data_IF_139108373132
#
_entry.id   IF_139108373132
#
_cell.length_a   1.000
_cell.length_b   1.000
_cell.length_c   1.000
_cell.angle_alpha   90.00
_cell.angle_beta   90.00
_cell.angle_gamma   90.00
#
_symmetry.space_group_name_H-M   'P 1'
#
loop_
_entity.id
_entity.type
_entity.pdbx_description
1 polymer ?
#
# COMPACT_ATOMS: atom_id res chain seq x y z
N UNK A 1 20.57 12.54 0.24
CA UNK A 1 20.15 12.29 1.79
C UNK A 1 19.72 10.77 0.66
N UNK A 2 20.13 9.66 2.34
CA UNK A 2 19.62 8.55 1.80
C UNK A 2 18.14 8.11 1.71
N UNK A 3 17.71 7.57 0.86
CA UNK A 3 16.57 6.90 0.06
C UNK A 3 15.91 6.28 1.61
N UNK A 4 14.56 6.72 1.53
CA UNK A 4 13.34 6.07 2.71
C UNK A 4 12.45 5.20 1.73
N UNK A 5 12.64 3.93 2.94
CA UNK A 5 11.87 2.64 2.37
C UNK A 5 10.87 2.57 3.21
N UNK A 6 9.74 2.39 2.66
CA UNK A 6 8.50 2.15 3.38
C UNK A 6 8.32 0.60 2.96
N UNK A 7 7.10 -0.24 3.48
CA UNK A 7 7.04 -1.70 3.37
C UNK A 7 5.11 -1.78 2.82
N UNK A 8 4.73 -1.78 2.00
CA UNK A 8 3.02 -2.37 1.90
C UNK A 8 2.99 -3.53 2.07
N UNK A 9 2.17 -3.64 2.98
CA UNK A 9 1.62 -5.35 3.60
C UNK A 9 0.60 -5.33 2.84
N UNK A 10 -0.28 -6.40 2.42
CA UNK A 10 -1.61 -6.69 1.91
C UNK A 10 -2.17 -7.90 3.13
N UNK A 11 -1.36 -8.40 3.77
CA UNK A 11 -0.96 -9.65 4.74
C UNK A 11 -1.97 -10.54 3.55
N UNK A 12 -0.96 -11.03 2.75
CA UNK A 12 -1.80 -11.93 1.33
C UNK A 12 -1.25 -13.28 2.65
N UNK A 13 -2.70 -13.90 1.82
CA UNK A 13 -2.77 -15.55 2.09
C UNK A 13 -2.14 -16.43 1.36
N UNK A 14 -1.26 -17.04 1.16
CA UNK A 14 -0.66 -18.55 0.73
C UNK A 14 -1.56 -19.36 0.33
N UNK A 15 -0.95 -20.58 -0.63
CA UNK A 15 -1.97 -21.61 -0.85
C UNK A 15 -1.55 -22.30 0.49
N UNK A 16 -2.73 -22.92 1.12
CA UNK A 16 -2.67 -23.55 2.25
C UNK A 16 -2.30 -22.87 3.80
N UNK A 17 -1.97 -21.46 3.48
CA UNK A 17 -1.71 -20.61 4.62
C UNK A 17 -3.10 -20.24 4.85
N UNK A 18 -3.27 -19.92 6.45
CA UNK A 18 -4.65 -18.96 7.20
C UNK A 18 -4.30 -18.13 7.72
N UNK A 19 -5.49 -17.05 7.68
CA UNK A 19 -5.45 -15.67 8.12
C UNK A 19 -4.69 -15.39 8.94
N UNK A 20 -4.57 -16.22 9.51
CA UNK A 20 -3.89 -16.12 11.63
C UNK A 20 -2.33 -16.34 11.04
N UNK A 21 -1.77 -17.03 10.22
CA UNK A 21 -0.37 -17.34 9.56
C UNK A 21 -0.37 -16.02 8.87
N UNK A 22 -0.84 -15.10 7.80
CA UNK A 22 -0.84 -13.92 7.53
C UNK A 22 -0.49 -13.16 8.39
N UNK A 23 -1.75 -13.20 9.49
CA UNK A 23 -1.40 -11.77 10.40
C UNK A 23 -0.20 -11.84 11.45
N UNK A 24 0.56 -13.11 11.38
CA UNK A 24 2.04 -13.11 12.45
C UNK A 24 2.75 -12.70 11.49
N UNK A 25 2.42 -13.36 9.68
CA UNK A 25 4.01 -12.81 9.46
C UNK A 25 4.13 -11.27 9.03
N UNK A 26 2.75 -10.63 9.07
CA UNK A 26 2.37 -9.43 8.82
C UNK A 26 3.41 -8.54 10.38
N UNK A 27 3.26 -9.48 11.52
CA UNK A 27 4.31 -8.89 12.97
C UNK A 27 5.45 -9.23 12.28
N UNK A 28 6.11 -9.95 11.52
CA UNK A 28 7.32 -10.41 11.69
C UNK A 28 7.99 -9.48 10.70
N UNK A 29 7.19 -9.22 9.77
CA UNK A 29 7.76 -8.18 8.57
C UNK A 29 7.79 -6.40 9.05
N UNK A 30 7.04 -6.27 10.17
CA UNK A 30 6.89 -4.89 10.93
C UNK A 30 7.81 -5.08 11.64
N UNK A 31 8.63 -6.22 12.33
CA UNK A 31 9.81 -5.80 13.20
C UNK A 31 10.82 -5.98 12.47
N UNK A 32 10.92 -7.03 11.65
CA UNK A 32 12.04 -6.96 10.69
C UNK A 32 12.31 -5.19 10.10
N UNK A 33 11.42 -4.98 9.79
CA UNK A 33 11.44 -3.72 9.12
C UNK A 33 12.08 -2.16 9.77
N UNK A 34 11.47 -2.42 11.25
CA UNK A 34 11.64 -1.54 12.49
C UNK A 34 13.19 -1.77 12.55
N UNK A 35 13.70 -3.32 12.80
CA UNK A 35 15.21 -3.26 13.23
C UNK A 35 16.33 -2.86 11.85
N UNK A 36 15.75 -2.97 10.69
CA UNK A 36 16.68 -3.09 9.55
C UNK A 36 16.49 -1.16 9.38
N UNK A 37 15.60 -0.58 10.00
CA UNK A 37 15.74 1.22 9.83
C UNK A 37 14.33 1.39 8.31
N UNK A 38 13.59 0.68 8.08
CA UNK A 38 12.63 1.06 7.43
C UNK A 38 11.72 2.31 8.12
N UNK A 39 10.96 3.17 6.63
CA UNK A 39 10.56 4.53 7.67
C UNK A 39 9.12 4.06 8.04
N UNK A 40 8.50 3.11 7.86
CA UNK A 40 7.00 2.88 8.02
C UNK A 40 6.53 1.03 7.39
N UNK A 41 5.19 0.70 7.66
CA UNK A 41 4.93 -0.39 6.82
C UNK A 41 3.31 0.32 7.29
N UNK A 42 2.97 -0.03 5.69
CA UNK A 42 1.54 0.42 5.52
C UNK A 42 0.53 -0.92 5.07
N UNK A 43 -0.56 -0.54 5.76
CA UNK A 43 -1.20 -1.90 5.16
C UNK A 43 -2.63 -1.81 4.25
N UNK A 44 -2.61 -2.48 3.39
CA UNK A 44 -4.07 -2.25 2.74
C UNK A 44 -5.19 -2.57 2.80
N UNK A 45 -6.33 -2.17 2.31
CA UNK A 45 -7.50 -2.66 2.68
C UNK A 45 -8.38 -2.90 1.15
N UNK A 46 -8.42 -4.17 1.18
CA UNK A 46 -9.28 -5.02 0.38
C UNK A 46 -10.46 -5.83 1.02
N UNK A 47 -11.70 -6.15 0.26
CA UNK A 47 -12.74 -6.87 0.54
C UNK A 47 -12.90 -7.71 -0.53
N UNK A 48 -13.73 -9.48 0.35
CA UNK A 48 -14.25 -9.89 -0.32
C UNK A 48 -13.04 -11.08 -1.20
N UNK A 49 -11.84 -10.56 -0.91
CA UNK A 49 -10.97 -11.51 -1.45
C UNK A 49 -10.27 -12.55 -0.97
N UNK A 50 -10.12 -13.67 -1.05
CA UNK A 50 -9.62 -14.86 -0.23
C UNK A 50 -8.10 -14.83 -0.04
N UNK A 51 -7.29 -14.23 -1.04
CA UNK A 51 -5.70 -14.41 -0.98
C UNK A 51 -5.31 -12.99 -0.04
N UNK A 52 -5.82 -12.43 0.97
CA UNK A 52 -6.03 -11.27 1.14
C UNK A 52 -6.15 -11.09 2.25
N UNK A 53 -5.88 -11.10 3.71
CA UNK A 53 -6.52 -10.86 4.82
C UNK A 53 -6.69 -9.64 5.61
N UNK A 54 -6.13 -8.29 4.94
CA UNK A 54 -5.73 -7.08 5.25
C UNK A 54 -7.47 -6.48 4.63
N UNK A 55 -8.46 -6.31 5.78
CA UNK A 55 -9.89 -6.07 4.98
C UNK A 55 -10.16 -5.31 6.10
N UNK A 56 -9.58 -5.27 8.02
CA UNK A 56 -9.96 -4.29 8.61
C UNK A 56 -8.51 -3.82 8.95
N UNK A 57 -7.81 -2.57 8.17
CA UNK A 57 -6.68 -2.04 8.57
C UNK A 57 -6.23 -1.56 10.06
N UNK A 58 -7.80 -1.12 10.79
CA UNK A 58 -7.15 0.01 12.15
C UNK A 58 -6.87 -1.36 12.88
N UNK A 59 -7.85 -2.50 12.85
CA UNK A 59 -7.51 -3.83 13.78
C UNK A 59 -6.52 -4.34 13.76
N UNK A 60 -5.86 -4.53 12.40
CA UNK A 60 -4.75 -5.06 12.12
C UNK A 60 -2.91 -4.45 12.64
N UNK A 61 -3.32 -2.84 12.16
CA UNK A 61 -2.46 -2.02 12.56
C UNK A 61 -2.95 -1.75 14.38
N UNK A 62 -3.50 -1.87 15.13
CA UNK A 62 -3.51 -1.80 16.54
C UNK A 62 -3.20 -3.26 17.36
N UNK A 63 -2.82 -4.53 16.51
CA UNK A 63 -2.74 -5.47 16.80
C UNK A 63 -0.83 -5.30 16.85
N UNK A 64 -0.39 -4.96 15.31
CA UNK A 64 1.05 -4.87 14.93
C UNK A 64 2.06 -3.56 15.68
N UNK A 65 1.27 -2.49 16.30
CA UNK A 65 1.22 -1.53 17.03
C UNK A 65 1.71 -2.29 18.53
N UNK A 66 1.06 -3.27 18.79
CA UNK A 66 1.69 -3.32 19.93
C UNK A 66 2.75 -4.29 20.37
N UNK A 67 2.91 -4.60 19.37
CA UNK A 67 4.00 -6.02 19.05
C UNK A 67 5.70 -5.14 18.41
N UNK A 68 5.21 -4.03 18.06
CA UNK A 68 6.34 -3.21 17.55
C UNK A 68 6.81 -1.63 18.51
N UNK A 69 7.72 -1.24 17.87
CA UNK A 69 8.38 -0.32 19.09
C UNK A 69 8.19 1.13 18.38
N UNK A 70 9.06 1.52 17.67
CA UNK A 70 9.03 2.88 16.52
C UNK A 70 8.68 2.99 15.63
N UNK A 71 8.78 1.75 15.01
CA UNK A 71 8.50 2.16 13.10
C UNK A 71 7.02 2.96 13.05
N UNK A 72 6.65 3.34 11.75
CA UNK A 72 5.26 4.15 11.84
C UNK A 72 4.64 2.78 10.99
N UNK A 73 3.23 3.49 11.54
CA UNK A 73 2.30 2.43 10.67
C UNK A 73 1.21 2.95 10.22
N UNK A 74 0.50 2.55 9.25
CA UNK A 74 -0.10 3.15 8.60
C UNK A 74 -1.30 2.74 7.87
N UNK A 75 -2.94 2.92 7.14
CA UNK A 75 -3.23 2.54 6.18
C UNK A 75 -2.83 3.03 4.74
N UNK A 76 -2.71 1.40 3.95
CA UNK A 76 -2.03 2.27 2.60
C UNK A 76 -2.88 1.50 1.46
N UNK A 77 -4.58 1.99 1.39
CA UNK A 77 -5.19 2.87 2.34
C UNK A 77 -6.49 2.62 2.69
N UNK A 78 -7.10 3.02 3.45
CA UNK A 78 -8.54 3.07 3.75
C UNK A 78 -9.22 3.25 2.35
N UNK A 79 -10.13 2.44 2.19
CA UNK A 79 -10.95 2.66 1.05
C UNK A 79 -12.08 3.97 1.49
N UNK A 80 -11.91 4.94 2.07
CA UNK A 80 -12.48 5.64 2.20
C UNK A 80 -14.46 5.84 1.84
N UNK A 81 -14.68 6.01 0.62
CA UNK A 81 -15.58 6.10 0.19
C UNK A 81 -16.44 3.90 0.79
N UNK A 82 -16.20 3.32 1.42
CA UNK A 82 -16.62 2.30 2.20
C UNK A 82 -17.08 2.70 3.84
N UNK A 83 -16.51 3.97 4.22
CA UNK A 83 -16.73 4.41 5.33
C UNK A 83 -17.16 5.72 5.71
N UNK A 84 -17.75 5.91 6.77
CA UNK A 84 -18.03 7.22 7.16
C UNK A 84 -16.94 8.13 7.80
N UNK A 85 -16.53 9.77 7.42
CA UNK A 85 -15.34 9.96 8.33
C UNK A 85 -14.99 10.13 9.69
N UNK A 86 -16.08 10.07 10.16
CA UNK A 86 -16.28 10.48 11.38
C UNK A 86 -15.68 9.13 12.39
N UNK A 87 -16.34 7.75 11.88
CA UNK A 87 -15.31 6.76 12.46
C UNK A 87 -14.21 6.09 11.83
N UNK A 88 -13.58 6.81 11.13
CA UNK A 88 -12.29 6.40 10.28
C UNK A 88 -11.22 7.51 11.26
N UNK A 89 -11.82 8.69 11.82
CA UNK A 89 -11.30 9.59 12.41
C UNK A 89 -11.10 9.46 13.41
N UNK A 90 -12.23 8.69 14.65
CA UNK A 90 -12.14 7.75 16.02
C UNK A 90 -11.16 6.69 15.24
N UNK A 91 -11.23 6.10 14.62
CA UNK A 91 -10.38 4.58 14.48
C UNK A 91 -9.30 4.81 14.36
N UNK A 92 -8.37 5.90 13.88
CA UNK A 92 -7.39 6.54 13.47
C UNK A 92 -6.51 7.24 14.81
N UNK A 93 -7.51 8.20 15.54
CA UNK A 93 -7.18 9.18 16.38
C UNK A 93 -7.23 8.05 17.49
N UNK A 94 -7.59 6.55 17.94
CA UNK A 94 -7.64 6.11 18.84
C UNK A 94 -6.14 5.07 18.75
N UNK A 95 -5.92 4.83 17.70
CA UNK A 95 -4.43 4.68 17.43
C UNK A 95 -3.03 5.63 17.30
N UNK A 96 -4.23 6.73 17.37
CA UNK A 96 -3.00 7.70 17.68
C UNK A 96 -2.57 8.16 19.15
N UNK A 97 -3.89 8.12 19.60
CA UNK A 97 -3.54 7.92 20.88
C UNK A 97 -2.96 6.61 21.97
N UNK A 98 -2.84 5.51 21.53
CA UNK A 98 -2.30 4.43 21.64
C UNK A 98 -0.87 4.27 21.37
N UNK A 99 -0.31 4.56 19.98
CA UNK A 99 0.86 4.87 19.72
C UNK A 99 1.27 6.04 19.03
N UNK A 100 1.37 7.08 20.27
CA UNK A 100 1.95 8.48 19.69
C UNK A 100 3.39 8.37 18.93
N UNK A 101 2.84 9.47 17.44
CA UNK A 101 3.82 9.84 16.60
C UNK A 101 4.16 8.57 15.71
N UNK A 102 3.30 7.69 15.82
CA UNK A 102 3.61 6.47 14.64
C UNK A 102 2.41 6.54 13.66
N UNK A 103 1.48 6.72 13.78
CA UNK A 103 0.59 6.28 13.37
C UNK A 103 0.28 7.35 11.95
N UNK A 104 0.05 6.32 10.35
CA UNK A 104 -0.05 7.56 9.32
C UNK A 104 -1.46 7.26 8.90
N UNK A 105 -2.35 8.05 7.92
CA UNK A 105 -3.25 7.56 7.45
C UNK A 105 -3.64 8.00 6.16
N UNK A 106 -3.22 6.70 4.93
CA UNK A 106 -3.63 6.81 3.64
C UNK A 106 -5.20 6.47 3.21
N UNK A 107 -5.17 7.38 2.39
CA UNK A 107 -6.76 7.70 1.89
C UNK A 107 -6.83 7.36 0.08
N UNK A 108 -7.49 5.95 -0.30
CA UNK A 108 -7.51 5.96 -1.57
C UNK A 108 -9.50 6.15 -2.01
N UNK A 109 -9.30 6.30 -2.62
CA UNK A 109 -10.66 6.64 -3.63
C UNK A 109 -11.68 5.51 -4.03
N UNK A 110 -10.99 4.53 -4.53
CA UNK A 110 -11.58 3.31 -5.36
C UNK A 110 -12.38 2.51 -4.39
N UNK A 111 -13.44 1.45 -4.35
CA UNK A 111 -13.84 0.85 -3.72
C UNK A 111 -13.45 -0.53 -2.97
N UNK A 112 -12.22 -0.80 -3.54
CA UNK A 112 -11.57 -1.33 -3.18
C UNK A 112 -12.03 -2.98 -3.37
N UNK A 113 -12.91 -3.06 -3.47
CA UNK A 113 -14.01 -4.59 -4.03
C UNK A 113 -15.15 -4.38 -5.04
N UNK A 114 -15.66 -5.40 -5.56
CA UNK A 114 -16.80 -5.88 -6.19
C UNK A 114 -18.14 -5.52 -6.25
N UNK A 115 -19.01 -4.60 -6.84
CA UNK A 115 -20.43 -3.91 -7.00
C UNK A 115 -21.07 -4.93 -5.67
N UNK A 116 -21.20 -6.01 -5.31
CA UNK A 116 -22.15 -7.23 -4.76
C UNK A 116 -20.80 -6.71 -3.01
N UNK A 117 -20.00 -6.66 -2.78
CA UNK A 117 -19.43 -6.22 -1.59
C UNK A 117 -19.79 -4.89 -1.26
N UNK A 118 -19.75 -3.66 -1.92
CA UNK A 118 -20.02 -2.50 -2.04
C UNK A 118 -21.83 -2.24 -1.54
N UNK A 119 -23.00 -3.43 -1.97
CA UNK A 119 -23.66 -3.53 -1.60
C UNK A 119 -24.14 -4.05 0.18
N UNK A 120 -22.91 -5.20 -0.18
CA UNK A 120 -22.96 -5.34 1.40
C UNK A 120 -22.12 -4.30 2.46
N UNK A 121 -21.34 -3.47 1.79
CA UNK A 121 -20.85 -2.73 2.96
C UNK A 121 -22.13 -0.90 2.67
N UNK A 122 -23.52 -1.33 2.35
CA UNK A 122 -24.17 -0.61 2.84
C UNK A 122 -23.72 1.10 2.02
N UNK A 123 -23.17 0.70 0.42
CA UNK A 123 -22.66 2.03 -0.32
C UNK A 123 -22.98 1.86 -1.82
N UNK A 124 -23.28 3.00 -2.70
CA UNK A 124 -23.80 3.03 -3.84
C UNK A 124 -22.56 3.48 -5.00
N UNK A 125 -22.67 2.91 -6.13
CA UNK A 125 -21.54 3.68 -7.12
C UNK A 125 -20.92 4.82 -6.55
N UNK A 126 -21.91 5.93 -6.05
CA UNK A 126 -21.80 7.13 -6.27
C UNK A 126 -20.94 7.80 -4.76
N UNK A 127 -20.80 6.80 -4.00
CA UNK A 127 -19.71 7.28 -3.30
C UNK A 127 -18.41 7.65 -3.34
N UNK A 128 -18.00 7.00 -4.23
CA UNK A 128 -16.58 7.75 -4.99
C UNK A 128 -16.85 9.29 -5.13
N UNK A 129 -17.69 9.60 -5.42
CA UNK A 129 -17.46 10.98 -5.84
C UNK A 129 -17.21 11.84 -4.60
N UNK A 130 -18.27 11.71 -3.87
CA UNK A 130 -18.16 12.63 -2.44
C UNK A 130 -16.41 12.36 -2.36
N UNK A 131 -15.63 11.44 -2.49
CA UNK A 131 -13.98 11.34 -1.84
C UNK A 131 -13.17 12.80 -1.50
N UNK A 132 -13.60 13.47 -2.42
CA UNK A 132 -12.69 14.97 -1.62
C UNK A 132 -13.29 15.50 -0.62
N UNK A 133 -14.96 15.63 -0.98
CA UNK A 133 -15.71 16.33 0.17
C UNK A 133 -15.22 15.52 1.53
N UNK A 134 -15.67 13.92 1.67
CA UNK A 134 -15.03 13.12 3.00
C UNK A 134 -13.18 13.42 3.13
N UNK A 135 -12.61 13.69 2.68
CA UNK A 135 -11.22 13.87 2.87
C UNK A 135 -10.88 15.31 3.95
N UNK A 136 -11.54 16.17 3.16
CA UNK A 136 -11.73 17.35 4.11
C UNK A 136 -12.41 17.75 5.26
N UNK A 137 -13.38 16.78 5.18
CA UNK A 137 -14.40 16.21 6.28
C UNK A 137 -13.42 15.75 8.11
N UNK A 138 -12.78 14.85 7.07
CA UNK A 138 -12.20 13.32 8.12
C UNK A 138 -10.72 14.79 8.29
N UNK A 139 -10.30 15.96 7.50
CA UNK A 139 -9.23 16.53 8.18
C UNK A 139 -9.68 17.12 9.30
N UNK A 140 -11.23 18.12 8.84
CA UNK A 140 -11.05 18.79 10.10
C UNK A 140 -11.84 17.80 11.24
N UNK A 141 -12.32 16.56 11.29
CA UNK A 141 -12.58 15.87 12.26
C UNK A 141 -10.68 15.34 13.33
N UNK A 142 -9.80 15.33 12.85
CA UNK A 142 -8.40 15.17 13.25
C UNK A 142 -7.80 16.33 13.60
N UNK A 143 -8.76 17.26 13.41
CA UNK A 143 -7.12 18.83 13.53
C UNK A 143 -8.17 19.40 14.32
N UNK A 144 -9.03 19.20 15.00
CA UNK A 144 -10.56 20.21 15.72
C UNK A 144 -11.03 21.19 15.27
N UNK A 145 -11.18 21.19 13.73
CA UNK A 145 -11.65 22.27 12.51
C UNK A 145 -13.35 21.21 12.39
N UNK A 146 -13.82 20.63 13.10
CA UNK A 146 -14.96 19.92 12.39
C UNK A 146 -15.84 20.79 11.44
N UNK A 147 -16.53 20.26 10.36
CA UNK A 147 -17.06 20.78 9.41
C UNK A 147 -18.33 20.41 9.79
N UNK A 148 -18.98 19.40 10.43
CA UNK A 148 -20.22 19.36 10.90
C UNK A 148 -20.45 20.09 12.30
N UNK A 149 -21.53 21.09 12.37
CA UNK A 149 -21.74 21.53 13.78
C UNK A 149 -22.06 20.23 14.56
N UNK A 150 -21.52 20.65 15.91
CA UNK A 150 -21.83 19.61 17.34
C UNK A 150 -21.38 18.51 17.17
N UNK A 151 -20.14 18.47 16.67
CA UNK A 151 -19.69 16.35 16.24
C UNK A 151 -18.37 16.74 15.92
N UNK A 152 -17.46 15.87 17.12
CA UNK A 152 -16.25 16.04 17.65
C UNK A 152 -16.06 14.51 17.52
N UNK A 153 -14.68 13.92 16.66
CA UNK A 153 -14.23 12.85 16.67
C UNK A 153 -13.57 12.25 17.88
N UNK A 154 -14.12 11.35 18.66
CA UNK A 154 -12.99 12.10 20.35
C UNK A 154 -12.77 9.88 20.01
N UNK A 155 -11.47 9.78 20.08
CA UNK A 155 -10.32 10.22 20.70
C UNK A 155 -9.25 11.54 19.51
N UNK A 156 -10.04 11.08 18.34
CA UNK A 156 -9.36 11.80 16.79
C UNK A 156 -9.17 13.25 17.12
N UNK A 157 -9.75 14.48 18.06
CA UNK A 157 -10.00 15.60 17.52
C UNK A 157 -8.53 16.17 18.24
N UNK A 158 -7.72 17.19 17.44
CA UNK A 158 -7.08 17.60 17.31
C UNK A 158 -5.69 16.84 17.37
N UNK A 159 -5.81 15.08 17.01
CA UNK A 159 -4.40 14.05 16.80
C UNK A 159 -3.52 14.52 15.89
N UNK A 160 -4.10 15.60 14.90
CA UNK A 160 -3.31 15.72 13.68
C UNK A 160 -2.78 14.52 12.97
N UNK A 161 -3.38 13.22 13.19
CA UNK A 161 -2.66 12.44 11.82
C UNK A 161 -2.50 12.99 10.73
N UNK A 162 -1.32 12.46 10.43
CA UNK A 162 -1.04 12.93 8.53
C UNK A 162 -1.52 12.07 7.90
N UNK A 163 -2.59 12.80 7.24
CA UNK A 163 -3.09 12.37 5.74
C UNK A 163 -2.22 12.17 4.48
N UNK A 164 -2.29 11.24 3.80
CA UNK A 164 -1.75 10.66 2.69
C UNK A 164 -3.18 10.65 1.19
N UNK A 165 -2.88 11.10 0.33
CA UNK A 165 -3.53 10.51 -1.00
C UNK A 165 -2.75 9.63 -1.85
N UNK A 166 -3.49 8.14 -1.72
CA UNK A 166 -3.13 7.33 -2.66
C UNK A 166 -3.75 7.25 -3.74
N UNK A 167 -3.26 6.81 -4.91
CA UNK A 167 -4.17 6.71 -6.41
C UNK A 167 -2.97 6.10 -7.86
N UNK A 168 -3.24 5.80 -8.69
CA UNK A 168 -2.79 5.47 -9.73
C UNK A 168 -2.96 6.43 -11.30
N UNK A 169 -3.93 7.41 -10.39
CA UNK A 169 -4.45 8.73 -11.58
C UNK A 169 -4.00 10.07 -11.30
N UNK A 170 -4.22 10.93 -12.46
CA UNK A 170 -4.21 12.35 -12.44
C UNK A 170 -5.23 12.69 -11.33
N UNK A 171 -6.24 12.33 -11.17
CA UNK A 171 -7.29 12.72 -10.08
C UNK A 171 -6.91 12.31 -8.57
N UNK A 172 -6.36 11.81 -8.17
CA UNK A 172 -5.65 11.86 -6.73
C UNK A 172 -4.50 12.47 -6.89
N UNK A 173 -3.43 12.30 -7.70
CA UNK A 173 -2.59 13.81 -8.23
C UNK A 173 -2.71 15.04 -7.57
N UNK A 174 -4.00 15.46 -8.63
CA UNK A 174 -4.59 16.29 -8.70
C UNK A 174 -5.40 17.39 -7.08
N UNK A 175 -6.05 16.35 -6.33
CA UNK A 175 -6.44 16.16 -4.93
C UNK A 175 -5.11 16.34 -4.10
N UNK A 176 -4.26 15.24 -4.06
CA UNK A 176 -3.04 15.70 -3.52
C UNK A 176 -2.60 16.74 -3.38
N UNK A 177 -2.56 17.88 -4.40
CA UNK A 177 -2.02 18.64 -4.54
C UNK A 177 -2.68 19.83 -4.32
N UNK A 178 -3.87 19.83 -4.27
CA UNK A 178 -4.97 21.30 -4.66
C UNK A 178 -4.96 21.14 -2.65
N UNK A 179 -5.02 19.79 -1.89
CA UNK A 179 -5.26 19.84 -0.86
C UNK A 179 -3.78 20.09 0.28
N UNK A 180 -2.54 20.14 -0.17
CA UNK A 180 -1.18 20.23 -0.01
C UNK A 180 -1.09 18.91 1.08
N UNK A 181 -1.12 17.82 0.70
CA UNK A 181 -1.22 16.90 1.19
C UNK A 181 0.08 15.81 -0.09
N UNK A 182 0.63 15.07 1.08
CA UNK A 182 1.80 14.20 0.59
C UNK A 182 1.08 12.85 -0.70
N UNK A 183 1.46 12.72 -1.65
CA UNK A 183 0.97 11.65 -2.86
C UNK A 183 1.74 10.81 -2.98
N UNK A 184 0.97 9.52 -2.55
CA UNK A 184 1.63 8.13 -2.80
C UNK A 184 0.87 7.27 -4.56
N UNK A 185 1.75 7.23 -5.32
CA UNK A 185 1.68 6.83 -7.03
C UNK A 185 1.41 4.90 -6.42
N UNK A 186 0.35 4.28 -6.80
CA UNK A 186 0.35 2.64 -6.81
C UNK A 186 0.72 2.07 -7.90
N UNK A 187 2.42 2.56 -8.51
CA UNK A 187 2.92 1.68 -9.54
C UNK A 187 3.30 0.91 -9.66
N UNK A 188 3.40 0.18 -8.30
CA UNK A 188 3.80 -1.69 -8.14
C UNK A 188 2.70 -2.25 -9.14
N UNK A 189 1.20 -1.98 -9.14
CA UNK A 189 0.28 -2.48 -9.79
C UNK A 189 -0.61 -1.91 -11.15
N UNK A 190 -0.50 -0.15 -10.96
CA UNK A 190 -1.08 -0.01 -12.37
C UNK A 190 0.12 1.61 -12.89
N UNK A 191 0.93 0.81 -13.78
CA UNK A 191 2.33 2.01 -13.93
C UNK A 191 1.69 3.22 -14.87
N UNK A 192 1.09 3.04 -15.45
CA UNK A 192 0.72 3.55 -16.84
C UNK A 192 0.36 5.47 -16.74
N UNK A 193 -0.17 6.25 -15.57
CA UNK A 193 0.24 7.05 -15.51
C UNK A 193 1.09 7.65 -14.53
N UNK A 194 1.96 7.13 -14.14
CA UNK A 194 3.11 7.43 -12.86
C UNK A 194 3.64 8.76 -13.38
N UNK A 195 4.01 8.92 -14.41
CA UNK A 195 4.90 10.22 -14.71
C UNK A 195 4.18 11.43 -15.29
N UNK A 196 3.01 11.15 -15.58
CA UNK A 196 2.29 12.34 -15.50
C UNK A 196 1.56 12.91 -14.47
N UNK A 197 0.88 11.67 -13.56
CA UNK A 197 0.43 12.51 -12.20
C UNK A 197 1.59 12.88 -10.87
N UNK A 198 2.67 12.21 -11.27
CA UNK A 198 3.96 13.16 -10.01
C UNK A 198 4.10 14.15 -11.10
N UNK A 199 4.15 14.64 -12.58
CA UNK A 199 4.69 15.94 -12.85
C UNK A 199 3.57 16.76 -12.66
N UNK A 200 2.21 16.20 -12.61
CA UNK A 200 0.78 17.22 -12.34
C UNK A 200 1.09 17.48 -10.95
N UNK A 201 1.12 16.58 -10.17
CA UNK A 201 1.14 16.76 -8.52
C UNK A 201 1.91 17.97 -7.81
N UNK A 202 3.12 17.66 -8.62
CA UNK A 202 4.34 18.60 -8.33
C UNK A 202 4.25 20.17 -8.86
N UNK A 203 3.61 20.55 -10.05
CA UNK A 203 3.20 21.76 -10.69
C UNK A 203 1.92 22.26 -10.02
N UNK A 204 0.80 21.60 -9.47
CA UNK A 204 0.04 22.22 -9.30
C UNK A 204 -0.11 22.23 -7.31
N UNK A 205 1.01 21.76 -6.60
CA UNK A 205 1.37 21.75 -5.38
C UNK A 205 0.81 22.75 -4.72
N UNK A 206 -0.32 23.13 -3.74
CA UNK A 206 -0.31 23.95 -2.33
C UNK A 206 -0.02 23.52 -1.22
N UNK A 207 1.02 24.62 -0.59
CA UNK A 207 1.43 24.26 0.74
C UNK A 207 0.11 24.64 1.53
N UNK A 208 0.36 23.68 2.66
CA UNK A 208 -0.39 23.44 3.74
C UNK A 208 0.02 23.09 4.93
N UNK A 209 -0.87 23.48 6.14
CA UNK A 209 -0.11 22.96 7.66
C UNK A 209 0.47 21.70 7.55
N UNK A 210 0.51 20.62 6.73
CA UNK A 210 0.55 19.91 7.20
C UNK A 210 1.96 19.53 6.25
N UNK A 211 2.25 20.54 4.99
CA UNK A 211 3.11 19.91 4.30
C UNK A 211 3.30 21.01 3.45
N UNK A 212 5.18 21.76 3.61
CA UNK A 212 5.54 22.74 2.98
C UNK A 212 5.95 22.93 1.34
N UNK A 213 6.28 21.41 1.02
CA UNK A 213 6.65 21.16 -0.29
C UNK A 213 6.04 19.95 -1.20
N UNK A 214 5.96 19.60 -2.15
CA UNK A 214 5.61 18.32 -2.83
C UNK A 214 6.16 17.37 -1.82
N UNK A 215 5.57 15.97 -1.75
CA UNK A 215 6.35 14.98 -1.46
C UNK A 215 5.57 13.68 -1.92
N UNK A 216 6.55 12.77 -2.84
CA UNK A 216 6.33 11.71 -3.64
C UNK A 216 6.62 10.53 -2.99
N UNK A 217 5.52 9.83 -2.73
CA UNK A 217 5.79 8.31 -2.17
C UNK A 217 5.65 7.33 -3.95
N UNK A 218 6.63 6.20 -4.27
CA UNK A 218 6.69 5.37 -5.49
C UNK A 218 6.30 4.19 -5.38
N UNK A 219 5.17 3.17 -5.45
CA UNK A 219 4.91 2.39 -5.65
C UNK A 219 5.81 1.24 -6.15
N UNK A 220 6.23 0.36 -5.93
CA UNK A 220 7.28 -0.58 -6.18
C UNK A 220 7.28 -1.56 -5.88
N UNK A 221 7.34 -2.78 -6.93
CA UNK A 221 7.34 -4.47 -6.23
C UNK A 221 8.71 -4.72 -6.10
N UNK A 222 9.10 -5.62 -5.40
CA UNK A 222 10.32 -5.84 -4.98
C UNK A 222 10.27 -7.62 -4.80
N UNK A 223 11.15 -8.09 -5.14
CA UNK A 223 11.58 -9.29 -5.27
C UNK A 223 13.25 -9.84 -5.22
N UNK A 224 13.52 -9.66 -3.69
CA UNK A 224 14.63 -9.84 -3.33
C UNK A 224 15.18 -11.64 -3.31
N UNK A 225 16.75 -11.79 -3.56
CA UNK A 225 16.80 -13.44 -3.36
C UNK A 225 17.99 -13.43 -2.99
N UNK A 226 18.46 -14.60 -2.76
CA UNK A 226 20.24 -14.76 -2.44
C UNK A 226 20.92 -14.93 -4.10
N UNK A 227 19.97 -15.37 -4.88
CA UNK A 227 20.64 -15.76 -6.36
C UNK A 227 19.69 -15.29 -7.34
N UNK A 228 20.13 -14.64 -8.20
CA UNK A 228 19.04 -14.81 -9.51
C UNK A 228 18.13 -15.30 -10.08
N UNK A 229 18.69 -16.50 -10.13
CA UNK A 229 17.90 -18.25 -10.22
C UNK A 229 16.33 -18.37 -9.44
N UNK A 230 16.73 -17.64 -7.83
CA UNK A 230 15.61 -17.64 -7.32
C UNK A 230 14.52 -16.96 -7.40
N UNK A 231 15.13 -15.54 -7.62
CA UNK A 231 14.24 -14.43 -8.22
C UNK A 231 13.43 -14.71 -9.11
N UNK A 232 14.34 -15.27 -9.98
CA UNK A 232 13.56 -15.54 -11.47
C UNK A 232 12.10 -16.49 -11.17
N UNK A 233 12.61 -17.35 -10.45
CA UNK A 233 11.84 -18.77 -10.00
C UNK A 233 10.57 -17.94 -9.15
N UNK A 234 10.70 -16.86 -8.05
CA UNK A 234 9.69 -16.51 -7.28
C UNK A 234 8.69 -15.61 -7.94
N UNK A 235 9.22 -14.43 -9.34
CA UNK A 235 8.74 -13.30 -10.27
C UNK A 235 7.74 -14.72 -10.84
N UNK A 236 8.52 -15.89 -11.87
CA UNK A 236 7.02 -16.49 -11.93
C UNK A 236 5.99 -17.23 -11.33
N UNK A 237 6.13 -17.60 -10.44
CA UNK A 237 5.55 -17.76 -9.56
C UNK A 237 4.40 -16.45 -9.02
N UNK A 238 4.93 -15.33 -9.14
CA UNK A 238 3.79 -14.50 -8.91
C UNK A 238 3.17 -13.99 -10.22
N UNK A 239 3.66 -14.02 -11.10
CA UNK A 239 2.83 -14.39 -12.34
C UNK A 239 1.53 -14.66 -12.62
N UNK A 240 2.41 -16.28 -12.19
CA UNK A 240 0.93 -17.08 -12.38
C UNK A 240 -0.07 -17.13 -11.43
N UNK A 241 -0.12 -16.53 -10.20
CA UNK A 241 -0.72 -16.12 -8.93
C UNK A 241 -1.62 -15.16 -9.92
N UNK A 242 -0.64 -13.86 -10.76
CA UNK A 242 -1.44 -12.95 -11.20
C UNK A 242 -2.65 -13.31 -12.53
N UNK A 243 -2.16 -13.93 -13.17
CA UNK A 243 -3.00 -14.68 -14.13
C UNK A 243 -4.01 -15.46 -13.49
N UNK A 244 -3.83 -15.69 -12.50
CA UNK A 244 -4.98 -16.70 -11.65
C UNK A 244 -6.25 -15.47 -11.38
N UNK A 245 -5.73 -14.89 -11.07
CA UNK A 245 -6.17 -13.91 -9.98
C UNK A 245 -7.40 -12.39 -11.23
N UNK A 246 -6.31 -12.56 -12.56
CA UNK A 246 -7.43 -11.94 -13.37
C UNK A 246 -8.21 -13.22 -13.67
N UNK A 247 -7.64 -13.94 -14.44
CA UNK A 247 -9.06 -15.27 -15.17
C UNK A 247 -10.29 -15.46 -13.74
N UNK A 248 -9.76 -15.08 -12.73
CA UNK A 248 -10.88 -15.69 -11.86
C UNK A 248 -12.26 -14.28 -11.96
N UNK A 249 -11.51 -13.13 -11.71
CA UNK A 249 -12.08 -11.64 -12.49
C UNK A 249 -13.30 -12.02 -13.25
N UNK A 250 -12.39 -12.25 -14.51
CA UNK A 250 -13.36 -12.23 -15.97
C UNK A 250 -13.86 -13.59 -15.69
N UNK A 251 -13.59 -14.46 -15.08
CA UNK A 251 -14.53 -15.62 -15.33
C UNK A 251 -15.53 -15.76 -14.14
N UNK A 252 -15.68 -14.66 -13.53
CA UNK A 252 -16.63 -14.93 -12.30
C UNK A 252 -16.52 -15.86 -11.57
N UNK A 253 -15.20 -16.49 -11.18
CA UNK A 253 -15.02 -17.74 -10.46
C UNK A 253 -14.43 -17.38 -9.16
N UNK A 254 -14.67 -17.59 -7.89
CA UNK A 254 -13.94 -17.31 -6.70
C UNK A 254 -13.20 -18.34 -6.43
N UNK A 255 -11.98 -17.31 -6.30
CA UNK A 255 -10.89 -18.86 -5.84
C UNK A 255 -10.21 -19.96 -6.53
N UNK A 256 -10.09 -19.98 -7.82
CA UNK A 256 -10.06 -21.16 -8.76
C UNK A 256 -8.86 -22.01 -8.64
N UNK A 257 -8.39 -23.22 -8.03
CA UNK A 257 -7.38 -24.15 -7.67
C UNK A 257 -7.31 -24.29 -9.07
N UNK A 258 -6.11 -23.43 -9.46
CA UNK A 258 -5.57 -24.34 -10.63
C UNK A 258 -3.42 -24.77 -10.49
N UNK A 259 -3.49 -25.41 -11.46
CA UNK A 259 -2.09 -26.12 -10.65
C UNK A 259 -1.23 -25.03 -11.98
N UNK A 260 0.17 -25.40 -11.59
CA UNK A 260 1.44 -24.00 -12.35
C UNK A 260 1.40 -24.64 -13.71
N UNK A 261 1.05 -25.73 -14.21
CA UNK A 261 0.61 -25.65 -15.58
C UNK A 261 -0.96 -25.26 -16.06
N UNK A 262 -1.59 -25.09 -15.52
CA UNK A 262 -3.19 -24.67 -15.61
C UNK A 262 -2.99 -22.97 -15.83
N UNK A 263 -2.13 -22.38 -15.43
CA UNK A 263 -1.84 -20.90 -14.68
C UNK A 263 -0.77 -20.47 -16.01
N UNK A 264 0.40 -21.68 -16.23
CA UNK A 264 1.55 -21.11 -17.28
C UNK A 264 0.72 -20.89 -18.82
N UNK A 265 -0.37 -22.00 -19.06
CA UNK A 265 -1.38 -21.84 -20.34
C UNK A 265 -2.37 -20.61 -19.84
N UNK A 266 -2.75 -20.21 -18.98
CA UNK A 266 -3.26 -18.75 -19.03
C UNK A 266 -2.66 -17.66 -19.45
N UNK A 267 -1.03 -17.67 -19.34
CA UNK A 267 -0.17 -16.78 -19.38
C UNK A 267 0.16 -16.84 -20.97
N UNK A 268 0.57 -18.33 -21.35
CA UNK A 268 0.03 -18.26 -22.95
C UNK A 268 -0.38 -17.83 -23.40
N UNK A 269 -2.28 -17.72 -22.99
CA UNK A 269 -3.20 -17.62 -23.75
C UNK A 269 -3.75 -16.24 -23.86
N UNK A 270 -2.64 -15.18 -23.48
CA UNK A 270 -2.90 -13.45 -23.53
C UNK A 270 -2.77 -12.65 -22.23
N UNK A 271 -2.54 -13.35 -21.57
CA UNK A 271 -2.86 -12.90 -20.04
C UNK A 271 -1.26 -12.50 -19.72
N UNK A 272 -0.46 -12.52 -20.15
CA UNK A 272 1.02 -12.22 -19.98
C UNK A 272 1.48 -11.00 -20.39
N UNK A 273 1.03 -10.08 -21.29
CA UNK A 273 1.06 -8.88 -21.38
C UNK A 273 0.43 -7.90 -20.32
N UNK A 274 -0.78 -8.49 -20.32
CA UNK A 274 -1.06 -7.57 -19.03
C UNK A 274 -0.93 -7.79 -17.39
N UNK A 275 -0.68 -8.88 -17.70
CA UNK A 275 0.53 -9.30 -15.95
C UNK A 275 2.04 -8.76 -16.12
N UNK A 276 2.48 -8.63 -17.60
CA UNK A 276 4.20 -7.89 -17.61
C UNK A 276 3.67 -6.33 -17.49
N UNK A 277 2.59 -5.34 -17.78
CA UNK A 277 1.97 -4.41 -17.50
C UNK A 277 1.94 -4.45 -16.31
N UNK A 278 1.25 -4.71 -15.28
CA UNK A 278 1.27 -4.50 -14.09
C UNK A 278 2.32 -4.86 -13.16
N UNK A 279 3.34 -5.73 -13.46
CA UNK A 279 4.81 -5.63 -13.34
C UNK A 279 5.68 -4.73 -13.90
N UNK A 280 5.67 -3.84 -14.47
CA UNK A 280 6.77 -2.90 -14.79
C UNK A 280 7.64 -2.27 -13.92
N UNK A 281 7.07 -1.78 -13.28
CA UNK A 281 8.11 -1.30 -11.81
C UNK A 281 8.24 -2.57 -10.94
N UNK A 282 9.13 -3.30 -11.12
CA UNK A 282 9.45 -4.71 -10.70
C UNK A 282 11.10 -4.80 -10.47
N UNK A 283 11.60 -4.65 -9.03
CA UNK A 283 12.97 -4.80 -9.20
C UNK A 283 13.25 -6.56 -8.51
N UNK A 284 14.11 -6.87 -9.58
CA UNK A 284 14.02 -8.65 -9.32
C UNK A 284 15.45 -9.19 -9.49
N UNK A 285 15.75 -9.88 -8.22
CA UNK A 285 17.47 -10.15 -8.38
C UNK A 285 17.74 -10.87 -7.05
N UNK A 286 19.18 -9.91 -7.35
CA UNK A 286 20.23 -10.17 -6.02
C UNK A 286 20.25 -9.01 -5.45
N UNK A 287 20.52 -8.76 -3.94
CA UNK A 287 20.50 -7.48 -3.83
C UNK A 287 21.19 -6.31 -4.26
N UNK A 288 22.47 -6.53 -4.44
CA UNK A 288 23.09 -5.38 -6.00
C UNK A 288 22.03 -5.37 -7.40
N UNK A 289 21.43 -6.25 -7.82
CA UNK A 289 20.62 -5.84 -8.80
C UNK A 289 19.22 -5.12 -8.75
N UNK A 290 18.63 -5.14 -6.91
CA UNK A 290 17.70 -4.58 -6.95
C UNK A 290 18.12 -3.25 -6.46
N UNK A 291 18.98 -3.17 -5.74
CA UNK A 291 19.68 -1.69 -5.81
C UNK A 291 20.14 -0.80 -6.99
N UNK A 292 20.76 -1.93 -7.66
CA UNK A 292 20.77 -0.56 -9.05
C UNK A 292 19.59 -0.46 -9.75
N UNK A 293 18.58 -1.28 -9.47
CA UNK A 293 17.24 -1.23 -10.25
C UNK A 293 16.14 -0.19 -9.82
N UNK A 294 16.51 0.06 -8.44
CA UNK A 294 15.64 1.17 -7.25
C UNK A 294 16.36 1.80 -7.43
N UNK A 295 17.69 2.38 -7.71
CA UNK A 295 18.18 3.57 -8.06
C UNK A 295 17.96 4.29 -9.34
N UNK A 296 17.92 3.79 -10.02
CA UNK A 296 17.49 4.03 -11.28
C UNK A 296 15.82 4.64 -11.60
N UNK A 297 15.21 3.87 -10.53
CA UNK A 297 13.61 3.76 -10.82
C UNK A 297 13.46 5.43 -9.67
N UNK A 298 14.58 5.57 -8.71
CA UNK A 298 14.62 7.03 -8.27
C UNK A 298 15.13 8.10 -8.94
N UNK A 299 16.04 7.91 -9.94
CA UNK A 299 16.99 8.77 -10.73
C UNK A 299 15.66 9.23 -11.53
N UNK A 300 14.46 7.87 -11.96
CA UNK A 300 13.46 8.59 -12.84
C UNK A 300 12.44 9.49 -12.14
N UNK A 301 11.72 8.71 -11.31
CA UNK A 301 10.34 9.12 -10.69
C UNK A 301 10.55 10.50 -10.03
N UNK A 302 12.25 10.83 -9.24
CA UNK A 302 12.52 11.90 -7.65
C UNK A 302 11.87 11.37 -6.74
N UNK A 303 11.19 10.34 -6.92
CA UNK A 303 10.32 10.04 -5.02
C UNK A 303 11.24 10.38 -4.36
N UNK A 304 10.42 11.36 -3.01
CA UNK A 304 11.11 11.22 -1.62
C UNK A 304 11.05 9.95 -0.81
N UNK A 305 10.26 8.95 -1.50
CA UNK A 305 10.00 7.27 -0.97
C UNK A 305 9.78 6.51 -1.72
N UNK A 306 10.17 5.28 -1.21
CA UNK A 306 9.77 4.08 -1.98
C UNK A 306 9.01 3.52 -1.10
N UNK A 307 7.67 2.95 -1.59
CA UNK A 307 6.54 1.99 -0.96
C UNK A 307 6.22 1.02 -1.83
N UNK A 308 7.39 0.01 -1.10
CA UNK A 308 7.75 -1.34 -1.45
C UNK A 308 6.84 -2.38 -1.20
N UNK A 309 6.46 -2.88 -2.14
CA UNK A 309 5.61 -4.04 -1.72
C UNK A 309 6.14 -6.04 -2.52
N UNK A 310 6.73 -6.44 -1.39
CA UNK A 310 8.00 -7.43 -1.28
C UNK A 310 6.61 -8.71 -1.72
N UNK A 311 6.77 -9.05 -3.09
CA UNK A 311 5.59 -10.32 -3.74
C UNK A 311 6.04 -11.38 -3.73
N UNK A 312 6.81 -12.19 -3.21
CA UNK A 312 7.71 -13.38 -2.83
C UNK A 312 6.34 -13.72 -2.52
N UNK A 313 5.68 -15.16 -2.69
CA UNK A 313 4.67 -15.93 -2.39
C UNK A 313 4.88 -16.20 -0.69
N UNK A 314 5.46 -17.55 -0.53
CA UNK A 314 6.20 -17.98 0.34
C UNK A 314 6.41 -16.64 1.26
N UNK A 315 5.80 -17.18 2.36
CA UNK A 315 6.12 -16.41 4.03
C UNK A 315 7.90 -16.00 4.22
N UNK A 316 8.43 -16.77 4.32
CA UNK A 316 10.00 -17.17 4.52
C UNK A 316 11.23 -16.11 3.13
N UNK A 317 10.34 -16.53 2.13
CA UNK A 317 10.88 -15.32 0.94
C UNK A 317 11.04 -14.16 0.96
N UNK A 318 9.08 -13.72 1.20
CA UNK A 318 9.00 -12.53 1.65
C UNK A 318 9.91 -11.89 2.78
N UNK A 319 9.79 -12.79 4.18
CA UNK A 319 10.62 -11.86 4.72
C UNK A 319 12.48 -11.92 4.45
N UNK A 320 12.63 -13.31 3.95
CA UNK A 320 14.25 -12.57 3.32
C UNK A 320 14.36 -11.60 2.37
N UNK A 321 13.54 -11.54 1.48
CA UNK A 321 13.20 -10.28 0.18
C UNK A 321 13.51 -9.03 1.25
N UNK A 322 12.93 -9.05 2.29
CA UNK A 322 12.76 -7.58 3.19
C UNK A 322 14.12 -7.46 4.32
N UNK A 323 14.97 -8.56 4.39
CA UNK A 323 16.19 -8.93 4.77
C UNK A 323 17.07 -8.17 4.00
N UNK A 324 17.26 -8.46 3.00
CA UNK A 324 18.29 -8.36 1.79
C UNK A 324 18.07 -6.93 1.20
N UNK A 325 16.88 -6.49 0.62
CA UNK A 325 16.50 -5.50 0.43
C UNK A 325 16.99 -4.04 1.97
N UNK A 326 16.59 -4.34 3.02
CA UNK A 326 17.16 -3.40 4.13
C UNK A 326 18.66 -3.49 4.35
N UNK A 327 19.45 -4.56 4.04
CA UNK A 327 20.62 -4.43 4.74
C UNK A 327 21.57 -3.66 3.36
N UNK A 328 20.74 -4.14 1.78
CA UNK A 328 21.41 -3.36 0.77
C UNK A 328 21.47 -1.74 0.87
N UNK A 329 20.51 -0.92 1.36
CA UNK A 329 20.04 0.10 0.75
C UNK A 329 19.81 0.65 2.60
N UNK A 330 20.06 0.30 3.28
CA UNK A 330 19.34 1.00 4.93
C UNK A 330 20.63 0.98 5.55
N UNK A 331 21.50 -0.45 5.62
CA UNK A 331 22.84 -0.50 6.59
C UNK A 331 24.02 0.16 6.20
N UNK A 332 23.89 -0.24 4.36
CA UNK A 332 25.10 0.15 3.83
C UNK A 332 25.15 1.66 4.07
N UNK A 333 24.55 2.32 4.05
CA UNK A 333 24.73 3.66 4.27
C UNK A 333 25.24 4.70 5.48
N UNK A 334 25.37 3.39 6.64
CA UNK A 334 25.60 3.39 8.01
C UNK A 334 26.99 3.06 8.36
N UNK A 335 28.02 2.67 7.68
CA UNK A 335 29.14 2.33 7.74
C UNK A 335 30.25 3.46 6.80
#
# INVERSE_FOLDING_TARGET
>A
MPVRLSILDLAPIGPGETASESFAASVAIARQAEELGYERVWYAEHHNMPSIASSATSVLIAHVGALTRSIRLGAGGVMLPNHAPLTIAEQFGTLAAMYPGRIDLGLGRAPGSDRNTMYALRRDPGSAEAFPQDVVELRGYLTGRSVVPGVTAVPGDGSHVPLYILGSSLFGAKLAAALGLPYAFASHFSPAALDAAIAAYRSEFRPSEQLERPYVIAGVNVIAADTASAARELLQSVRRRRAVSLYARQAGVRDPELTDEQADRLLGAGLDAHVDEMLTYSAVGTPGEVQTYLDGFLQHTHADELMVAHQAPPIEDRLRSVALLGEAMLQATAA
#
